data_IF_270852582172
#
_entry.id   IF_270852582172
#
_cell.length_a   1.000
_cell.length_b   1.000
_cell.length_c   1.000
_cell.angle_alpha   90.00
_cell.angle_beta   90.00
_cell.angle_gamma   90.00
#
_symmetry.space_group_name_H-M   'P 1'
#
loop_
_entity.id
_entity.type
_entity.pdbx_description
1 polymer ?
#
# COMPACT_ATOMS: atom_id res chain seq x y z
N UNK A 1 -1.86 91.28 -38.95
CA UNK A 1 -2.56 91.63 -39.54
C UNK A 1 -2.35 90.92 -41.11
N UNK A 2 -2.15 89.76 -41.68
CA UNK A 2 -2.73 89.31 -42.77
C UNK A 2 -2.50 87.35 -43.41
N UNK A 3 -3.66 87.26 -43.23
CA UNK A 3 -3.48 85.31 -43.97
C UNK A 3 -2.54 85.42 -45.10
N UNK A 4 -2.18 83.90 -44.92
CA UNK A 4 -1.43 83.24 -45.82
C UNK A 4 -1.98 81.82 -45.96
N UNK A 5 -2.90 81.08 -46.66
CA UNK A 5 -3.20 80.13 -46.87
C UNK A 5 -2.66 79.23 -47.75
N UNK A 6 -1.90 78.06 -47.16
CA UNK A 6 -1.62 77.24 -47.94
C UNK A 6 -2.15 75.94 -47.75
N UNK A 7 -2.27 75.51 -49.07
CA UNK A 7 -2.97 74.11 -49.82
C UNK A 7 -2.28 73.25 -49.31
N UNK A 8 -2.50 71.89 -48.56
CA UNK A 8 -1.41 70.78 -49.09
C UNK A 8 -2.85 69.51 -49.39
N UNK A 9 -2.36 68.74 -50.62
CA UNK A 9 -2.89 67.78 -51.15
C UNK A 9 -2.95 66.79 -50.66
N UNK A 10 -4.22 66.05 -50.77
CA UNK A 10 -4.17 64.32 -49.74
C UNK A 10 -3.23 63.37 -50.16
N UNK A 11 -2.91 62.63 -49.00
CA UNK A 11 -2.70 60.93 -50.22
C UNK A 11 -3.66 59.96 -49.03
N UNK A 12 -4.72 60.05 -49.57
CA UNK A 12 -5.84 58.39 -48.50
C UNK A 12 -4.75 57.40 -48.88
N UNK A 13 -4.44 56.59 -48.06
CA UNK A 13 -3.75 56.01 -48.19
C UNK A 13 -4.88 54.51 -47.84
N UNK A 14 -5.30 53.55 -48.85
CA UNK A 14 -6.16 52.79 -49.03
C UNK A 14 -5.97 51.37 -47.66
N UNK A 15 -6.59 50.91 -47.13
CA UNK A 15 -6.67 50.03 -45.62
C UNK A 15 -7.27 49.13 -46.43
N UNK A 16 -5.73 47.88 -46.70
CA UNK A 16 -6.51 46.59 -47.25
C UNK A 16 -6.45 45.55 -46.20
N UNK A 17 -7.94 45.45 -45.78
CA UNK A 17 -8.49 44.42 -44.95
C UNK A 17 -7.45 43.29 -45.29
N UNK A 18 -7.16 42.34 -43.95
CA UNK A 18 -6.49 41.42 -43.39
C UNK A 18 -7.46 40.45 -43.24
N UNK A 19 -8.18 39.62 -43.95
CA UNK A 19 -8.81 37.91 -43.69
C UNK A 19 -8.07 37.31 -43.29
N UNK A 20 -8.35 36.99 -41.61
CA UNK A 20 -7.53 36.23 -40.84
C UNK A 20 -8.73 34.96 -41.47
N UNK A 21 -7.66 34.31 -42.12
CA UNK A 21 -7.87 32.41 -41.58
C UNK A 21 -7.63 31.77 -40.97
N UNK A 22 -8.36 31.10 -39.68
CA UNK A 22 -7.99 30.31 -38.56
C UNK A 22 -7.71 28.94 -39.15
N UNK A 23 -6.40 28.79 -38.95
CA UNK A 23 -5.85 27.66 -38.66
C UNK A 23 -5.91 26.94 -37.14
N UNK A 24 -6.97 26.07 -37.95
CA UNK A 24 -7.96 25.18 -37.17
C UNK A 24 -6.67 23.87 -36.66
N UNK A 25 -6.12 24.26 -35.61
CA UNK A 25 -4.77 22.95 -34.72
C UNK A 25 -6.09 22.17 -34.77
N UNK A 26 -5.95 20.86 -35.54
CA UNK A 26 -6.20 19.66 -35.26
C UNK A 26 -6.08 18.95 -34.07
N UNK A 27 -6.24 19.08 -32.59
CA UNK A 27 -5.84 18.52 -31.94
C UNK A 27 -6.24 17.10 -31.71
N UNK A 28 -5.60 15.91 -32.36
CA UNK A 28 -5.91 14.93 -31.91
C UNK A 28 -5.10 14.49 -30.73
N UNK A 29 -6.72 14.66 -29.48
CA UNK A 29 -6.47 13.92 -27.91
C UNK A 29 -5.92 12.58 -28.33
N UNK A 30 -4.50 12.11 -28.09
CA UNK A 30 -3.97 10.69 -27.87
C UNK A 30 -4.70 10.63 -26.67
N UNK A 31 -5.99 10.26 -26.83
CA UNK A 31 -6.21 8.66 -25.66
C UNK A 31 -5.28 7.75 -25.12
N UNK A 32 -4.11 8.13 -24.98
CA UNK A 32 -2.61 7.11 -24.21
C UNK A 32 -4.03 6.50 -22.70
N UNK A 33 -4.23 5.48 -23.10
CA UNK A 33 -4.55 4.49 -21.84
C UNK A 33 -3.35 4.59 -21.13
N UNK A 34 -2.92 6.15 -20.48
CA UNK A 34 -1.69 5.63 -19.37
C UNK A 34 -2.56 4.39 -18.09
N UNK A 35 -2.55 3.13 -18.52
CA UNK A 35 -2.44 2.74 -17.67
C UNK A 35 -0.73 2.96 -16.60
N UNK A 36 -1.93 3.85 -15.39
CA UNK A 36 -1.05 4.04 -14.36
C UNK A 36 0.18 2.83 -13.89
N UNK A 37 1.39 3.22 -13.99
CA UNK A 37 1.82 1.89 -13.69
C UNK A 37 1.17 1.33 -12.25
N UNK A 38 1.29 -0.23 -12.71
CA UNK A 38 1.02 -0.91 -11.29
C UNK A 38 1.59 -0.27 -10.47
N UNK A 39 0.85 0.27 -9.42
CA UNK A 39 1.75 0.49 -8.17
C UNK A 39 2.57 -0.64 -7.42
N UNK A 40 3.67 -0.45 -7.12
CA UNK A 40 4.98 -1.38 -6.96
C UNK A 40 3.85 -2.66 -5.70
N UNK A 41 3.89 -3.95 -6.35
CA UNK A 41 3.38 -4.48 -5.15
C UNK A 41 4.10 -4.72 -3.75
N UNK A 42 3.95 -3.70 -3.26
CA UNK A 42 4.02 -3.74 -1.97
C UNK A 42 3.28 -4.54 -0.69
N UNK A 43 4.80 -5.30 -0.15
CA UNK A 43 4.56 -6.47 0.30
C UNK A 43 4.94 -5.91 2.04
N UNK A 44 3.83 -6.42 3.05
CA UNK A 44 4.33 -5.49 4.74
C UNK A 44 4.97 -6.47 5.40
N UNK A 45 6.46 -5.56 5.57
CA UNK A 45 7.76 -6.58 5.87
C UNK A 45 7.39 -6.42 7.79
N UNK A 46 7.22 -5.33 8.27
CA UNK A 46 6.47 -4.67 9.70
C UNK A 46 5.59 -3.90 10.00
N UNK A 47 4.38 -3.81 10.87
CA UNK A 47 3.67 -2.66 11.08
C UNK A 47 3.08 -3.32 12.55
N UNK A 48 2.45 -2.12 13.09
CA UNK A 48 2.30 -1.88 14.66
C UNK A 48 0.72 -0.91 14.35
N UNK A 49 -0.56 -1.43 14.57
CA UNK A 49 -1.62 -0.89 14.89
C UNK A 49 -2.03 -0.82 16.53
N UNK A 50 -1.21 -0.74 17.01
CA UNK A 50 -1.12 0.23 18.78
C UNK A 50 -2.57 -0.94 19.41
N UNK A 51 -3.11 -1.97 18.69
CA UNK A 51 -4.22 -2.61 19.44
C UNK A 51 -4.29 -2.85 20.59
N UNK A 52 -4.96 -2.66 21.81
CA UNK A 52 -4.83 -3.44 23.10
C UNK A 52 -6.19 -2.26 24.16
N UNK A 53 -5.50 -2.90 25.41
CA UNK A 53 -6.79 -2.37 26.38
C UNK A 53 -5.75 -0.11 26.60
N UNK A 54 -6.87 0.71 26.85
CA UNK A 54 -6.40 1.77 27.10
C UNK A 54 -5.18 1.70 28.38
N UNK A 55 -4.11 2.68 28.10
CA UNK A 55 -3.30 2.89 29.53
C UNK A 55 -2.37 1.86 29.66
N UNK A 56 -2.19 0.63 28.19
CA UNK A 56 -1.61 -0.64 28.64
C UNK A 56 -0.25 0.13 27.94
N UNK A 57 1.31 -0.57 27.99
CA UNK A 57 2.29 0.03 27.38
C UNK A 57 2.23 -0.81 25.75
N UNK A 58 3.09 -0.03 24.90
CA UNK A 58 2.97 -0.29 23.65
C UNK A 58 4.37 -1.99 23.78
N UNK A 59 4.46 -2.87 22.79
CA UNK A 59 4.85 -3.74 23.14
C UNK A 59 6.33 -4.43 23.01
N UNK A 60 6.74 -4.23 24.63
CA UNK A 60 7.98 -4.38 24.63
C UNK A 60 9.15 -4.78 23.90
N UNK A 61 8.64 -5.84 23.20
CA UNK A 61 9.22 -6.28 21.83
C UNK A 61 9.84 -5.97 20.54
N UNK A 62 8.88 -4.88 20.78
CA UNK A 62 8.74 -3.70 19.53
C UNK A 62 9.34 -2.56 19.80
N UNK A 63 9.23 -2.18 21.15
CA UNK A 63 9.37 -0.34 20.87
C UNK A 63 10.52 -0.57 22.78
N UNK A 64 11.18 0.67 22.55
CA UNK A 64 11.75 0.64 23.73
C UNK A 64 11.37 1.99 23.81
N UNK A 65 10.82 2.32 25.69
CA UNK A 65 10.64 3.43 25.97
C UNK A 65 12.67 4.24 26.51
N UNK A 66 12.36 6.02 26.17
CA UNK A 66 13.50 6.82 26.16
C UNK A 66 13.79 7.83 26.94
N UNK A 67 12.00 7.78 27.68
CA UNK A 67 11.79 9.26 28.32
C UNK A 67 12.76 9.41 29.40
N UNK A 68 13.11 10.71 30.12
CA UNK A 68 13.99 10.55 31.11
C UNK A 68 13.02 11.09 32.18
N UNK A 69 13.15 10.35 33.34
CA UNK A 69 12.37 10.08 34.49
C UNK A 69 11.33 9.32 34.52
N UNK A 70 9.85 9.74 35.51
CA UNK A 70 8.85 8.58 36.02
C UNK A 70 7.35 8.66 34.78
N UNK A 71 7.84 9.48 33.89
CA UNK A 71 6.54 9.66 32.82
C UNK A 71 7.13 8.59 31.66
N UNK A 72 6.12 7.63 31.45
CA UNK A 72 5.69 6.84 30.33
C UNK A 72 5.97 7.79 28.90
N UNK A 73 6.72 7.08 28.00
CA UNK A 73 6.84 7.88 26.60
C UNK A 73 5.58 7.67 25.93
N UNK A 74 4.90 6.90 26.28
CA UNK A 74 3.57 6.49 25.38
C UNK A 74 2.69 4.94 25.89
N UNK A 75 1.30 5.79 25.88
CA UNK A 75 0.46 4.64 26.15
C UNK A 75 -0.69 4.55 25.23
N UNK A 76 -0.82 3.39 25.25
CA UNK A 76 -2.57 2.86 23.95
C UNK A 76 -3.60 3.32 24.77
N UNK A 77 -4.20 4.14 23.64
CA UNK A 77 -5.80 4.97 24.21
C UNK A 77 -6.47 3.92 23.97
N UNK A 78 -6.85 2.29 23.90
CA UNK A 78 -8.02 1.83 23.64
C UNK A 78 -8.98 1.44 22.20
N UNK A 79 -8.15 2.48 21.45
CA UNK A 79 -9.20 2.09 20.13
C UNK A 79 -8.04 2.28 18.99
N UNK A 80 -7.17 1.58 19.14
CA UNK A 80 -5.81 0.92 18.22
C UNK A 80 -5.12 2.22 18.09
N UNK A 81 -5.05 2.58 18.85
CA UNK A 81 -3.46 3.94 18.66
C UNK A 81 -3.25 4.08 19.45
N UNK A 82 -1.86 4.49 19.97
CA UNK A 82 -0.59 4.92 20.38
C UNK A 82 -1.02 6.42 21.56
N UNK A 83 -0.89 7.05 22.07
CA UNK A 83 -0.52 8.32 22.57
C UNK A 83 1.07 8.32 22.93
N UNK A 84 1.52 9.56 22.27
CA UNK A 84 2.94 9.49 23.11
C UNK A 84 3.12 10.92 23.26
N UNK A 85 3.89 10.94 24.09
CA UNK A 85 4.13 12.10 25.58
C UNK A 85 5.80 12.35 25.28
N UNK A 86 7.07 11.40 24.69
CA UNK A 86 7.97 11.40 25.33
C UNK A 86 9.01 11.04 23.81
N UNK A 87 9.54 9.99 24.03
CA UNK A 87 10.47 9.13 23.12
C UNK A 87 10.03 7.69 22.92
N UNK A 88 10.36 7.12 22.22
CA UNK A 88 9.84 5.85 21.71
C UNK A 88 10.95 5.56 20.80
N UNK A 89 11.53 4.60 20.40
CA UNK A 89 12.50 4.33 19.46
C UNK A 89 11.82 2.30 19.26
N UNK A 90 12.12 2.00 17.99
CA UNK A 90 12.09 1.00 17.47
C UNK A 90 12.97 0.21 17.66
N UNK A 91 12.56 -1.25 18.09
CA UNK A 91 13.79 -2.51 17.90
C UNK A 91 14.49 -3.28 16.67
N UNK A 92 14.10 -2.49 16.20
CA UNK A 92 14.33 -3.18 14.58
C UNK A 92 15.12 -2.44 13.60
N UNK A 93 15.82 -2.52 12.66
CA UNK A 93 16.14 -1.72 11.60
C UNK A 93 15.86 -2.34 10.14
N UNK A 94 15.84 -1.39 9.24
CA UNK A 94 15.22 -1.14 8.25
C UNK A 94 16.19 -0.73 6.75
N UNK A 95 16.33 -1.28 5.96
CA UNK A 95 16.88 -0.59 4.64
C UNK A 95 16.05 -1.64 3.77
N UNK A 96 16.57 -0.26 2.31
CA UNK A 96 15.93 -1.22 1.32
C UNK A 96 16.74 -2.30 0.67
N UNK A 97 16.96 -3.16 0.21
CA UNK A 97 17.52 -3.67 -0.42
C UNK A 97 18.65 -3.01 -1.92
N UNK A 98 19.53 -3.44 -2.44
CA UNK A 98 20.04 -2.61 -3.50
C UNK A 98 18.88 -2.92 -5.20
N UNK A 99 18.37 -2.24 -5.52
CA UNK A 99 17.82 -2.47 -6.62
C UNK A 99 15.97 -2.51 -6.25
N UNK A 100 16.02 -2.90 -4.87
CA UNK A 100 14.11 -2.62 -4.38
C UNK A 100 14.13 -1.24 -3.81
N UNK A 101 12.67 -1.38 -3.07
CA UNK A 101 12.48 0.00 -2.34
C UNK A 101 12.17 -0.37 -1.08
N UNK A 102 12.28 0.43 -0.23
CA UNK A 102 11.76 0.19 1.17
C UNK A 102 10.71 1.95 1.04
N UNK A 103 9.30 1.20 1.89
CA UNK A 103 8.50 2.49 2.49
C UNK A 103 8.33 2.82 3.73
N UNK A 104 8.58 3.73 4.32
CA UNK A 104 7.71 3.79 5.68
C UNK A 104 7.28 4.87 6.04
N UNK A 105 6.07 4.70 6.56
CA UNK A 105 4.77 5.18 6.72
C UNK A 105 3.74 5.27 8.14
N UNK A 106 3.77 6.38 8.87
CA UNK A 106 2.61 6.46 9.77
C UNK A 106 1.67 7.16 9.81
N UNK A 107 0.22 6.90 10.34
CA UNK A 107 -0.47 7.84 10.23
C UNK A 107 -0.77 8.50 11.54
N UNK A 108 -0.43 9.74 11.94
CA UNK A 108 0.07 10.76 12.91
C UNK A 108 -1.51 11.50 12.11
N UNK A 109 -1.48 12.00 14.24
CA UNK A 109 -2.19 13.32 14.00
C UNK A 109 -1.37 14.17 14.88
N UNK A 110 -1.34 15.40 14.91
CA UNK A 110 0.04 16.27 15.56
C UNK A 110 -0.99 17.14 16.84
N UNK A 111 -0.11 17.27 18.05
CA UNK A 111 -0.33 18.05 18.87
C UNK A 111 -1.15 19.58 18.34
N UNK A 112 -2.39 19.81 18.90
CA UNK A 112 -3.15 20.91 18.22
C UNK A 112 -2.69 22.03 18.94
N UNK A 113 -1.64 22.30 19.86
CA UNK A 113 -0.71 23.71 20.59
C UNK A 113 0.50 23.50 19.87
N UNK A 114 0.75 24.54 18.69
CA UNK A 114 2.15 24.53 18.47
C UNK A 114 2.97 24.67 18.85
N UNK A 115 2.92 25.23 20.10
CA UNK A 115 4.45 25.38 20.49
C UNK A 115 4.85 23.82 21.30
N UNK A 116 4.44 22.78 21.00
CA UNK A 116 4.89 21.02 20.70
C UNK A 116 5.60 20.93 19.65
N UNK A 117 6.90 20.22 20.17
CA UNK A 117 7.37 19.43 18.78
C UNK A 117 7.08 18.08 19.14
N UNK A 118 6.85 17.60 17.33
CA UNK A 118 6.97 16.13 17.28
C UNK A 118 7.51 15.71 15.80
N UNK A 119 8.19 14.48 16.18
CA UNK A 119 9.01 13.73 15.32
C UNK A 119 8.59 12.75 14.60
N UNK A 120 8.61 12.09 13.91
CA UNK A 120 8.60 10.88 13.35
C UNK A 120 9.62 11.07 12.12
N UNK A 121 10.77 9.43 12.72
CA UNK A 121 11.88 9.59 12.26
C UNK A 121 12.50 8.13 11.63
N UNK A 122 13.84 8.32 11.51
CA UNK A 122 14.34 6.97 11.02
C UNK A 122 16.10 7.27 11.81
N UNK A 123 16.31 6.71 12.33
CA UNK A 123 17.50 6.82 12.96
C UNK A 123 19.12 5.74 12.95
N UNK A 124 19.95 6.06 12.47
CA UNK A 124 21.33 5.05 11.98
C UNK A 124 21.42 4.01 13.29
N UNK A 125 21.87 4.51 14.17
CA UNK A 125 21.94 3.81 16.12
C UNK A 125 20.70 4.27 17.27
N UNK A 126 20.77 3.60 18.09
CA UNK A 126 19.90 3.41 19.05
C UNK A 126 20.29 4.41 20.49
N UNK A 127 21.49 5.32 20.01
CA UNK A 127 22.03 5.59 21.27
C UNK A 127 23.08 6.92 20.52
N UNK A 128 23.13 7.67 19.77
CA UNK A 128 23.47 9.21 19.49
C UNK A 128 22.83 9.91 18.50
N UNK A 129 21.61 10.69 18.64
CA UNK A 129 20.95 11.60 17.74
C UNK A 129 21.94 12.50 16.77
N UNK A 130 23.44 12.64 16.96
CA UNK A 130 24.33 13.04 16.38
C UNK A 130 24.74 13.13 14.68
N UNK A 131 25.04 11.59 14.11
CA UNK A 131 25.29 11.75 13.12
C UNK A 131 24.57 11.45 11.54
N UNK A 132 23.29 10.16 11.64
CA UNK A 132 22.60 10.36 10.91
C UNK A 132 21.19 10.04 10.71
N UNK A 133 20.21 10.73 10.62
CA UNK A 133 18.74 10.91 10.60
C UNK A 133 17.78 10.85 9.61
N UNK A 134 16.75 10.32 9.30
CA UNK A 134 15.44 10.71 8.16
C UNK A 134 14.48 10.78 9.40
N UNK A 135 13.99 12.85 8.74
CA UNK A 135 12.99 13.29 9.72
C UNK A 135 11.74 13.07 8.78
N UNK A 136 11.01 12.03 8.46
CA UNK A 136 9.63 11.93 8.25
C UNK A 136 9.18 13.03 8.32
N UNK A 137 9.19 13.49 9.55
CA UNK A 137 8.38 14.20 9.96
C UNK A 137 8.26 15.03 11.19
N UNK A 138 9.00 16.22 10.95
CA UNK A 138 9.24 17.42 11.81
C UNK A 138 8.50 18.45 11.97
N UNK A 139 7.38 18.57 13.19
CA UNK A 139 6.44 19.35 13.35
C UNK A 139 6.81 20.30 14.88
N UNK A 140 7.14 21.68 14.09
CA UNK A 140 7.96 22.34 14.88
C UNK A 140 7.10 23.78 14.91
N UNK A 141 6.48 24.91 15.46
CA UNK A 141 5.73 25.85 15.67
C UNK A 141 4.60 26.20 14.83
N UNK A 142 4.23 25.09 14.66
CA UNK A 142 2.87 24.64 13.71
C UNK A 142 2.74 24.65 12.15
N UNK A 143 4.22 24.51 11.86
CA UNK A 143 4.57 24.18 10.70
C UNK A 143 5.14 22.30 10.60
N UNK A 144 5.02 21.59 9.40
CA UNK A 144 5.50 20.16 9.35
C UNK A 144 6.41 20.37 8.09
N UNK A 145 7.31 19.53 8.72
CA UNK A 145 8.59 19.64 7.42
C UNK A 145 9.02 18.30 7.48
N UNK A 146 10.31 18.16 6.37
CA UNK A 146 10.88 16.89 6.09
C UNK A 146 12.11 17.19 6.60
N UNK A 147 13.46 16.33 6.82
CA UNK A 147 14.62 16.74 6.79
C UNK A 147 15.83 15.53 7.09
N UNK A 148 16.56 16.08 6.64
CA UNK A 148 17.58 14.77 6.60
C UNK A 148 18.93 15.47 7.04
N UNK A 149 19.99 14.35 8.05
CA UNK A 149 20.83 14.95 8.40
C UNK A 149 22.04 13.80 8.28
N UNK A 150 22.82 14.20 8.19
CA UNK A 150 24.37 13.22 7.51
C UNK A 150 25.53 13.80 8.04
N UNK A 151 25.62 14.92 9.09
CA UNK A 151 26.53 15.36 9.48
C UNK A 151 27.27 14.65 10.26
N UNK A 152 28.86 15.03 10.55
CA UNK A 152 29.70 15.16 11.62
C UNK A 152 30.09 16.30 11.78
N UNK A 153 30.46 17.33 11.00
CA UNK A 153 30.96 18.75 11.07
C UNK A 153 30.91 19.50 9.92
N UNK A 154 29.90 20.55 9.55
CA UNK A 154 29.81 21.99 8.70
C UNK A 154 28.83 22.26 7.75
N UNK A 155 28.15 22.69 8.15
CA UNK A 155 27.03 23.20 7.73
C UNK A 155 26.12 22.05 6.64
N UNK A 156 25.50 21.29 7.18
CA UNK A 156 24.95 19.97 6.98
C UNK A 156 24.65 20.32 5.18
N UNK A 157 24.90 19.78 4.65
CA UNK A 157 24.72 19.67 2.94
C UNK A 157 22.83 19.12 2.55
N UNK A 158 22.68 18.40 3.77
CA UNK A 158 21.49 17.28 4.04
C UNK A 158 20.69 18.18 4.85
N UNK A 159 20.62 18.76 5.32
CA UNK A 159 19.66 19.89 6.50
C UNK A 159 19.00 20.93 5.32
N UNK A 160 20.11 21.17 4.42
CA UNK A 160 19.70 22.48 3.48
C UNK A 160 18.68 21.73 2.38
N UNK A 161 18.58 20.59 2.17
CA UNK A 161 18.06 19.86 0.80
C UNK A 161 16.54 19.61 1.57
N UNK A 162 16.42 19.99 2.59
CA UNK A 162 14.54 19.74 2.59
C UNK A 162 14.13 20.95 3.59
N UNK A 163 13.37 21.76 2.79
CA UNK A 163 12.66 23.20 3.42
C UNK A 163 11.68 22.95 2.29
N UNK A 164 10.48 23.92 3.22
CA UNK A 164 9.04 23.93 2.85
C UNK A 164 7.88 23.17 3.83
N UNK A 165 7.44 24.42 5.03
CA UNK A 165 6.83 23.70 5.73
C UNK A 165 5.36 24.00 5.18
N UNK A 166 4.43 22.64 5.84
CA UNK A 166 2.96 23.39 5.59
C UNK A 166 2.51 23.54 7.08
N UNK A 167 1.12 24.42 6.97
CA UNK A 167 0.68 24.58 8.45
C UNK A 167 -0.15 22.90 8.72
N UNK A 168 0.24 22.66 10.63
CA UNK A 168 -0.32 21.30 10.75
C UNK A 168 -1.59 21.91 11.10
N UNK A 169 -2.56 21.22 10.61
CA UNK A 169 -3.77 20.82 11.30
C UNK A 169 -4.65 20.23 12.36
N UNK A 170 -3.54 19.22 12.83
CA UNK A 170 -4.09 18.76 14.07
C UNK A 170 -4.82 17.15 13.24
N UNK A 171 -5.16 16.74 12.12
CA UNK A 171 -5.84 15.84 11.83
C UNK A 171 -4.87 14.91 11.51
N UNK A 172 -5.55 13.45 11.57
CA UNK A 172 -4.47 12.60 10.96
C UNK A 172 -4.21 12.79 9.09
N UNK A 173 -2.72 12.59 9.04
CA UNK A 173 -2.38 12.50 7.84
C UNK A 173 -1.23 10.98 7.65
N UNK A 174 -0.86 10.76 6.75
CA UNK A 174 -0.23 9.31 6.44
C UNK A 174 1.09 10.39 5.70
N UNK A 175 2.37 10.32 6.86
CA UNK A 175 3.45 10.84 6.49
C UNK A 175 4.66 9.66 5.84
N UNK A 176 4.87 9.63 5.34
CA UNK A 176 5.96 8.85 4.59
C UNK A 176 7.43 8.90 3.83
N UNK A 177 8.18 7.84 3.67
CA UNK A 177 9.77 8.26 3.12
C UNK A 177 9.75 6.56 2.45
N UNK A 178 10.14 6.82 1.25
CA UNK A 178 10.44 5.97 0.73
C UNK A 178 11.89 6.61 -0.12
N UNK A 179 12.42 5.09 0.25
CA UNK A 179 14.09 4.41 -0.88
C UNK A 179 13.78 3.90 -1.35
N UNK A 180 14.24 4.02 -2.67
CA UNK A 180 13.64 3.66 -4.28
C UNK A 180 15.42 3.52 -4.37
N UNK A 181 16.14 2.29 -4.46
CA UNK A 181 17.29 1.65 -5.26
C UNK A 181 16.81 0.98 -6.11
N UNK A 182 15.51 0.92 -7.31
CA UNK A 182 15.51 0.36 -7.87
C UNK A 182 15.98 1.37 -9.30
N UNK A 183 16.34 2.49 -9.13
CA UNK A 183 16.57 3.62 -10.07
C UNK A 183 18.06 4.29 -9.85
N UNK A 184 18.84 5.01 -10.63
CA UNK A 184 19.71 5.58 -10.80
C UNK A 184 19.64 6.61 -11.31
N UNK A 185 20.41 8.17 -10.58
CA UNK A 185 20.60 7.69 -9.04
C UNK A 185 19.10 7.44 -8.38
N UNK A 186 19.71 7.00 -6.98
CA UNK A 186 19.01 6.40 -5.92
C UNK A 186 18.05 7.74 -5.63
N UNK A 187 16.68 7.27 -5.10
CA UNK A 187 16.21 8.40 -4.46
C UNK A 187 15.29 8.38 -3.18
N UNK A 188 16.08 8.83 -1.93
CA UNK A 188 14.51 9.33 -1.09
C UNK A 188 13.78 10.11 -1.16
N UNK A 189 11.82 9.73 -0.93
CA UNK A 189 10.73 10.83 -1.67
C UNK A 189 10.14 10.80 -0.02
N UNK A 190 10.12 12.11 0.04
CA UNK A 190 9.39 12.18 1.00
C UNK A 190 7.44 12.87 1.08
N UNK A 191 6.42 11.95 1.42
CA UNK A 191 4.94 11.97 1.09
C UNK A 191 4.17 12.45 2.26
N UNK A 192 2.99 13.52 1.64
CA UNK A 192 1.92 13.27 2.98
C UNK A 192 0.66 13.24 2.14
N UNK A 193 0.07 12.30 3.07
CA UNK A 193 -1.12 11.77 2.33
C UNK A 193 -1.20 11.27 0.72
N UNK A 194 0.15 10.51 0.71
CA UNK A 194 0.93 9.81 -0.64
C UNK A 194 0.82 10.84 -1.87
N UNK A 195 1.08 12.36 -1.59
CA UNK A 195 1.56 13.51 -2.69
C UNK A 195 3.21 13.67 -1.82
N UNK A 196 3.61 13.19 -2.87
CA UNK A 196 5.40 13.99 -2.82
C UNK A 196 5.50 14.94 -2.61
N UNK A 197 5.76 15.10 -1.49
CA UNK A 197 6.35 16.93 -1.20
C UNK A 197 7.92 16.77 -1.63
N UNK A 198 8.90 15.82 -1.32
CA UNK A 198 10.09 16.16 -1.83
C UNK A 198 10.88 15.08 -2.35
N UNK A 199 11.79 14.85 -3.26
CA UNK A 199 12.64 14.01 -3.54
C UNK A 199 14.24 14.68 -3.27
N UNK A 200 14.44 13.89 -2.69
CA UNK A 200 16.53 13.85 -2.48
C UNK A 200 16.84 12.82 -3.29
N UNK A 201 17.52 13.01 -4.43
CA UNK A 201 18.66 12.38 -4.95
C UNK A 201 20.22 11.75 -5.02
N UNK A 202 20.69 10.67 -5.00
CA UNK A 202 22.01 10.49 -4.86
C UNK A 202 22.94 11.35 -5.20
N UNK A 203 22.58 11.68 -6.42
CA UNK A 203 23.69 12.66 -7.05
C UNK A 203 23.35 14.08 -6.90
N UNK A 204 22.75 14.43 -5.94
CA UNK A 204 22.50 15.65 -5.02
C UNK A 204 23.31 15.65 -3.54
N UNK A 205 23.75 14.83 -3.32
CA UNK A 205 24.82 14.64 -2.08
C UNK A 205 26.02 13.98 -2.23
N UNK A 206 27.06 14.06 -1.83
CA UNK A 206 28.50 13.30 -1.54
C UNK A 206 28.12 11.89 -1.90
N UNK A 207 28.90 11.56 -2.18
CA UNK A 207 29.04 9.69 -1.99
C UNK A 207 29.43 9.09 -0.53
N UNK A 208 30.04 9.58 0.23
CA UNK A 208 30.29 8.83 1.44
C UNK A 208 29.32 9.34 2.48
N UNK A 209 28.36 10.38 2.14
CA UNK A 209 27.14 11.08 2.86
C UNK A 209 26.31 10.30 2.35
N UNK A 210 25.85 9.88 1.24
CA UNK A 210 24.95 9.01 0.76
C UNK A 210 24.75 7.69 1.23
N UNK A 211 26.43 7.31 1.48
CA UNK A 211 26.50 5.95 1.75
C UNK A 211 26.19 5.94 3.15
N UNK A 212 26.35 7.12 4.05
CA UNK A 212 26.38 6.57 5.48
C UNK A 212 24.67 6.60 5.46
N UNK A 213 24.30 7.72 4.78
CA UNK A 213 22.33 8.26 4.85
C UNK A 213 21.75 6.97 4.64
N UNK A 214 22.49 5.73 3.82
CA UNK A 214 20.85 5.28 3.37
C UNK A 214 21.85 3.48 3.11
N UNK A 215 23.36 3.19 3.22
CA UNK A 215 23.90 1.81 3.60
C UNK A 215 23.77 1.48 4.18
N UNK A 216 22.98 1.62 5.66
CA UNK A 216 23.05 0.78 7.00
C UNK A 216 20.97 0.70 7.09
N UNK A 217 21.45 0.16 8.23
CA UNK A 217 19.60 -0.10 8.84
C UNK A 217 19.52 1.00 9.47
N UNK A 218 17.98 1.55 9.41
CA UNK A 218 17.86 2.30 9.97
C UNK A 218 16.56 1.80 11.36
N UNK A 219 16.62 2.53 12.39
CA UNK A 219 14.96 2.28 13.78
C UNK A 219 14.23 3.49 13.35
N UNK A 220 13.12 2.72 13.68
CA UNK A 220 12.04 4.46 14.12
C UNK A 220 12.42 4.75 15.32
N UNK A 221 11.78 6.26 15.21
CA UNK A 221 11.50 6.84 16.47
C UNK A 221 10.84 7.88 16.49
N UNK A 222 9.64 7.72 17.32
CA UNK A 222 8.84 8.66 17.73
C UNK A 222 9.32 9.66 19.04
N UNK A 223 8.48 11.11 18.94
CA UNK A 223 9.08 12.03 19.90
C UNK A 223 7.74 13.09 20.19
N UNK A 224 8.15 13.38 21.05
CA UNK A 224 7.03 14.55 21.73
C UNK A 224 7.95 15.31 22.65
N UNK A 225 8.26 16.30 22.29
CA UNK A 225 9.19 17.10 23.49
C UNK A 225 8.08 18.65 24.24
N UNK A 226 8.27 19.03 24.99
CA UNK A 226 7.18 20.24 25.66
C UNK A 226 6.86 19.31 27.41
N UNK A 227 5.99 19.79 28.17
CA UNK A 227 5.42 19.34 29.47
C UNK A 227 4.89 18.39 29.74
N UNK A 228 4.81 17.60 28.54
CA UNK A 228 3.92 16.94 28.75
C UNK A 228 2.28 15.94 28.71
N UNK A 229 1.88 17.18 28.39
CA UNK A 229 0.79 17.20 28.48
C UNK A 229 -0.40 17.35 26.75
N UNK A 230 -0.05 17.19 26.06
CA UNK A 230 -0.44 16.79 24.80
C UNK A 230 0.66 15.71 24.09
N UNK A 231 -0.18 14.71 23.12
CA UNK A 231 -0.15 13.80 22.85
C UNK A 231 0.32 13.73 21.31
N UNK A 232 1.55 13.25 20.28
CA UNK A 232 1.23 12.78 19.67
C UNK A 232 0.45 11.32 19.09
N UNK A 233 -1.21 11.71 18.04
CA UNK A 233 -1.60 9.87 18.47
C UNK A 233 -1.07 9.20 17.12
N UNK A 234 -0.94 7.96 17.18
CA UNK A 234 -0.44 7.28 15.93
C UNK A 234 -1.19 6.30 16.36
N UNK A 235 -2.12 6.05 14.89
CA UNK A 235 -2.81 5.18 14.67
C UNK A 235 -2.38 4.25 13.97
N UNK A 236 -1.09 3.70 13.32
CA UNK A 236 -0.65 2.97 12.71
C UNK A 236 1.03 3.52 11.71
N UNK A 237 1.90 2.09 12.19
CA UNK A 237 2.78 2.31 11.47
C UNK A 237 3.14 1.48 10.78
N UNK A 238 3.75 1.35 9.41
CA UNK A 238 3.92 0.35 8.42
C UNK A 238 5.22 1.05 8.11
N UNK A 239 5.66 -0.95 7.46
CA UNK A 239 7.24 -0.79 6.91
C UNK A 239 7.09 -1.43 6.15
N UNK A 240 6.86 -1.31 4.60
CA UNK A 240 6.55 -1.73 3.29
C UNK A 240 7.68 -1.82 2.62
N UNK A 241 8.08 -2.83 1.57
CA UNK A 241 9.22 -3.64 0.57
C UNK A 241 8.37 -3.45 -0.85
N UNK A 242 9.14 -3.27 -1.72
CA UNK A 242 8.49 -3.66 -3.03
C UNK A 242 9.60 -4.51 -3.20
N UNK A 243 9.79 -5.70 -3.71
CA UNK A 243 10.35 -6.56 -3.87
C UNK A 243 11.40 -6.95 -5.29
N UNK A 244 12.70 -7.09 -5.30
CA UNK A 244 13.00 -7.48 -6.87
C UNK A 244 12.64 -7.70 -8.03
N UNK A 245 11.51 -7.26 -9.32
CA UNK A 245 10.88 -7.84 -10.06
C UNK A 245 11.67 -8.80 -10.73
N UNK A 246 12.32 -10.06 -10.52
CA UNK A 246 12.40 -10.72 -11.26
C UNK A 246 11.85 -11.52 -12.57
N UNK A 247 10.70 -11.11 -13.16
CA UNK A 247 9.86 -11.78 -13.51
C UNK A 247 10.51 -11.07 -14.94
N UNK A 248 10.40 -12.47 -16.44
CA UNK A 248 10.90 -11.83 -17.37
C UNK A 248 12.22 -11.76 -17.01
N UNK A 249 13.03 -12.17 -16.21
CA UNK A 249 14.57 -11.49 -16.39
C UNK A 249 15.32 -12.70 -16.45
N UNK A 250 15.98 -12.82 -17.72
CA UNK A 250 16.36 -14.42 -17.99
C UNK A 250 17.74 -14.72 -16.53
N UNK A 251 17.60 -15.95 -17.39
CA UNK A 251 18.99 -16.66 -16.15
C UNK A 251 20.65 -16.12 -16.69
N UNK A 252 21.38 -15.77 -15.64
CA UNK A 252 22.61 -16.07 -15.99
C UNK A 252 23.40 -17.08 -17.16
N UNK A 253 24.11 -17.26 -17.63
CA UNK A 253 24.61 -17.96 -18.77
C UNK A 253 26.17 -17.77 -18.63
N UNK A 254 27.15 -18.80 -18.65
CA UNK A 254 28.29 -18.27 -18.64
C UNK A 254 28.90 -18.28 -20.30
N UNK A 255 28.17 -18.82 -20.44
CA UNK A 255 28.57 -18.19 -22.22
C UNK A 255 28.16 -17.11 -23.11
N UNK A 256 26.98 -16.65 -22.46
CA UNK A 256 26.69 -15.32 -23.24
C UNK A 256 26.92 -14.13 -22.93
N UNK A 257 27.58 -13.13 -24.03
CA UNK A 257 27.62 -12.20 -23.37
C UNK A 257 26.55 -11.02 -23.38
N UNK A 258 27.03 -10.11 -22.10
CA UNK A 258 26.38 -9.11 -21.68
C UNK A 258 26.61 -8.28 -21.40
N UNK A 259 25.93 -7.03 -22.87
CA UNK A 259 26.51 -5.74 -22.50
C UNK A 259 25.92 -4.67 -21.01
N UNK A 260 26.57 -3.91 -21.01
CA UNK A 260 26.30 -3.02 -19.90
C UNK A 260 24.66 -2.77 -20.12
N UNK A 261 24.03 -2.87 -18.58
CA UNK A 261 22.97 -2.24 -18.04
C UNK A 261 21.79 -3.33 -18.13
N UNK A 262 22.45 -4.38 -18.82
CA UNK A 262 21.69 -6.04 -18.68
C UNK A 262 21.51 -6.54 -17.08
N UNK A 263 20.24 -6.75 -17.80
CA UNK A 263 19.92 -7.76 -16.14
C UNK A 263 19.92 -8.79 -16.37
N UNK A 264 20.41 -9.48 -15.40
CA UNK A 264 20.08 -11.28 -15.32
C UNK A 264 19.67 -11.93 -13.78
N UNK A 265 19.29 -12.50 -13.84
CA UNK A 265 18.92 -14.09 -12.88
C UNK A 265 19.98 -14.87 -12.40
N UNK A 266 20.68 -14.85 -11.25
CA UNK A 266 21.24 -15.50 -10.47
C UNK A 266 20.88 -15.90 -9.39
N UNK A 267 21.27 -17.32 -9.23
CA UNK A 267 21.28 -17.30 -7.18
C UNK A 267 20.17 -17.20 -6.27
N UNK A 268 18.66 -16.76 -6.99
CA UNK A 268 17.39 -16.17 -6.42
C UNK A 268 18.03 -14.66 -6.40
N UNK A 269 19.01 -13.96 -6.93
CA UNK A 269 19.10 -13.04 -7.19
C UNK A 269 18.87 -11.93 -8.67
N UNK A 270 18.57 -10.86 -8.72
CA UNK A 270 18.44 -10.16 -10.22
C UNK A 270 20.04 -9.22 -10.04
N UNK A 271 21.01 -9.44 -11.16
CA UNK A 271 21.82 -8.66 -11.13
C UNK A 271 21.91 -7.63 -12.17
N UNK A 272 22.38 -6.80 -12.37
CA UNK A 272 23.28 -5.34 -13.79
C UNK A 272 24.28 -5.91 -14.07
N UNK A 273 24.66 -5.84 -15.21
CA UNK A 273 25.86 -5.94 -15.43
C UNK A 273 26.31 -4.01 -15.83
N UNK A 274 27.29 -3.82 -14.98
CA UNK A 274 28.62 -2.52 -14.81
C UNK A 274 28.95 -1.97 -16.02
N UNK A 275 29.36 -3.32 -16.55
CA UNK A 275 30.08 -3.57 -18.10
C UNK A 275 29.92 -4.17 -18.78
N UNK A 276 30.43 -4.74 -20.38
CA UNK A 276 30.44 -5.61 -21.20
C UNK A 276 31.10 -6.09 -20.34
N UNK A 277 30.51 -8.08 -20.31
CA UNK A 277 30.98 -9.03 -19.68
C UNK A 277 30.54 -10.13 -20.46
N UNK A 278 31.55 -11.18 -19.95
CA UNK A 278 30.88 -12.66 -20.24
C UNK A 278 31.95 -13.87 -19.32
N UNK A 279 31.12 -14.72 -18.99
CA UNK A 279 32.20 -15.48 -18.07
C UNK A 279 31.99 -15.23 -16.85
N UNK A 280 32.29 -13.77 -16.39
CA UNK A 280 32.20 -13.12 -15.26
C UNK A 280 30.99 -13.33 -14.37
N UNK A 281 30.98 -14.57 -13.08
CA UNK A 281 29.61 -14.95 -12.36
C UNK A 281 29.02 -13.93 -11.37
N UNK A 282 27.82 -13.68 -11.24
CA UNK A 282 27.40 -12.71 -10.78
C UNK A 282 27.59 -12.60 -9.69
N UNK A 283 27.57 -13.44 -8.96
CA UNK A 283 27.55 -13.29 -7.08
C UNK A 283 29.05 -13.24 -6.87
N UNK A 284 30.20 -13.31 -7.73
CA UNK A 284 31.46 -12.78 -6.98
C UNK A 284 31.97 -11.88 -7.75
N UNK A 285 31.90 -11.67 -8.68
CA UNK A 285 32.96 -10.56 -9.71
C UNK A 285 31.42 -8.91 -9.65
N UNK A 286 31.78 -8.58 -8.85
CA UNK A 286 31.15 -6.91 -8.20
C UNK A 286 31.82 -5.96 -8.79
N UNK A 287 32.51 -6.32 -9.73
CA UNK A 287 33.37 -5.27 -10.70
C UNK A 287 32.39 -5.41 -12.15
N UNK A 288 32.00 -6.90 -12.59
CA UNK A 288 31.69 -6.92 -13.56
C UNK A 288 29.63 -7.01 -13.40
N UNK A 289 29.37 -7.04 -12.26
CA UNK A 289 27.86 -7.18 -11.93
C UNK A 289 27.81 -6.01 -10.44
N UNK A 290 26.45 -5.31 -10.43
CA UNK A 290 25.76 -5.39 -9.33
C UNK A 290 24.64 -6.12 -8.98
N UNK A 291 24.52 -6.78 -7.81
CA UNK A 291 23.65 -6.88 -6.84
C UNK A 291 22.36 -6.04 -7.00
N UNK A 292 21.32 -6.39 -7.32
CA UNK A 292 19.88 -5.36 -7.47
C UNK A 292 18.90 -6.17 -6.54
N UNK A 293 19.52 -7.57 -5.76
CA UNK A 293 18.84 -7.37 -4.48
C UNK A 293 18.25 -9.37 -4.51
N UNK A 294 17.72 -9.46 -3.88
CA UNK A 294 17.07 -11.17 -3.66
C UNK A 294 15.77 -10.97 -4.32
N UNK A 295 15.53 -11.69 -5.27
CA UNK A 295 14.10 -11.89 -5.86
C UNK A 295 12.63 -12.01 -5.10
N UNK A 296 11.46 -11.65 -4.99
CA UNK A 296 10.08 -11.87 -4.52
C UNK A 296 10.18 -13.38 -4.14
N UNK A 297 10.16 -13.92 -3.37
CA UNK A 297 9.95 -15.54 -3.32
C UNK A 297 8.71 -15.68 -3.76
N UNK A 298 8.07 -16.64 -4.74
CA UNK A 298 6.79 -16.16 -5.23
C UNK A 298 6.20 -16.91 -3.35
N UNK A 299 5.17 -16.49 -3.12
CA UNK A 299 3.61 -16.85 -1.78
C UNK A 299 3.68 -18.46 -2.19
N UNK A 300 4.41 -18.58 -1.00
CA UNK A 300 4.21 -20.28 -0.75
C UNK A 300 2.61 -20.75 -1.86
N UNK A 301 2.80 -21.64 -2.50
CA UNK A 301 1.69 -22.25 -2.45
C UNK A 301 0.80 -22.32 -0.97
N UNK A 302 -0.52 -22.09 -0.99
CA UNK A 302 -1.39 -22.34 0.47
C UNK A 302 -1.22 -23.62 0.08
N UNK A 303 -0.42 -24.79 0.89
CA UNK A 303 -0.32 -26.07 0.97
C UNK A 303 -0.85 -26.30 2.40
N UNK A 304 -1.51 -25.68 2.69
CA UNK A 304 -1.95 -25.86 4.32
C UNK A 304 -3.04 -26.84 4.10
N UNK A 305 -3.22 -28.22 4.01
CA UNK A 305 -4.49 -29.21 3.82
C UNK A 305 -5.15 -28.96 5.16
N UNK A 306 -6.60 -28.78 5.11
CA UNK A 306 -7.31 -28.37 5.95
C UNK A 306 -6.97 -29.48 7.16
N UNK A 307 -6.41 -28.84 8.52
CA UNK A 307 -5.93 -29.88 9.46
C UNK A 307 -7.06 -29.91 10.27
N UNK A 308 -7.99 -31.19 10.34
CA UNK A 308 -8.58 -31.69 10.70
C UNK A 308 -10.27 -31.70 10.48
N UNK A 309 -10.79 -32.32 10.20
CA UNK A 309 -12.38 -32.52 9.99
C UNK A 309 -13.10 -32.08 11.15
N UNK A 310 -14.12 -31.35 11.52
CA UNK A 310 -15.02 -31.05 12.96
C UNK A 310 -15.64 -32.47 13.08
N UNK A 311 -15.41 -32.33 14.73
CA UNK A 311 -15.35 -33.35 15.45
C UNK A 311 -17.46 -33.76 14.92
N UNK A 312 -18.13 -34.85 15.21
CA UNK A 312 -19.29 -34.88 15.38
C UNK A 312 -20.24 -34.24 16.84
N UNK A 313 -21.25 -33.20 16.78
CA UNK A 313 -21.43 -33.10 17.72
C UNK A 313 -22.05 -34.59 18.88
N UNK A 314 -20.77 -33.85 20.05
CA UNK A 314 -21.58 -35.25 21.21
C UNK A 314 -22.47 -35.19 21.47
N UNK A 315 -23.38 -35.56 21.03
CA UNK A 315 -25.00 -35.27 22.31
C UNK A 315 -24.93 -36.13 23.63
N UNK A 316 -24.41 -35.28 24.78
CA UNK A 316 -24.37 -36.29 26.59
C UNK A 316 -25.71 -36.18 26.87
N UNK A 317 -26.76 -36.79 26.71
CA UNK A 317 -27.74 -37.12 28.10
C UNK A 317 -26.97 -37.49 29.29
N UNK A 318 -27.99 -35.77 29.87
CA UNK A 318 -27.47 -35.70 31.53
C UNK A 318 -27.66 -36.69 31.97
N UNK A 319 -27.40 -37.97 32.40
CA UNK A 319 -27.92 -38.66 33.38
C UNK A 319 -28.06 -38.20 34.77
N UNK A 320 -29.13 -37.73 35.48
CA UNK A 320 -29.27 -37.83 37.39
C UNK A 320 -30.63 -38.94 37.41
N UNK A 321 -29.61 -39.83 38.30
CA UNK A 321 -30.68 -40.76 38.61
C UNK A 321 -31.81 -40.62 40.24
N UNK A 322 -32.31 -41.22 40.36
CA UNK A 322 -33.74 -41.91 41.32
C UNK A 322 -34.30 -40.98 42.20
N UNK A 323 -35.77 -41.51 42.48
CA UNK A 323 -36.71 -42.05 43.32
C UNK A 323 -38.24 -41.53 42.07
N UNK A 324 -39.11 -42.39 41.88
CA UNK A 324 -39.64 -43.74 42.96
C UNK A 324 -40.07 -44.74 42.01
N UNK A 325 -40.43 -46.06 42.49
CA UNK A 325 -41.15 -47.44 41.88
C UNK A 325 -42.60 -47.48 41.87
N UNK A 326 -43.34 -48.06 40.98
CA UNK A 326 -44.82 -48.15 41.65
C UNK A 326 -44.74 -49.09 39.70
N UNK A 327 -45.43 -50.33 40.04
CA UNK A 327 -45.78 -51.35 39.53
C UNK A 327 -46.90 -51.16 38.02
N UNK A 328 -46.77 -52.12 36.71
CA UNK A 328 -47.54 -52.88 36.50
C UNK A 328 -46.72 -53.08 34.68
N UNK A 329 -47.65 -54.68 34.77
CA UNK A 329 -46.92 -55.01 33.00
C UNK A 329 -47.62 -55.43 32.40
N UNK A 330 -47.81 -55.41 31.25
CA UNK A 330 -48.82 -55.39 30.05
C UNK A 330 -48.37 -55.83 28.76
N UNK A 331 -47.74 -56.90 28.33
CA UNK A 331 -47.98 -57.87 26.71
C UNK A 331 -47.77 -56.65 25.39
N UNK A 332 -47.45 -56.86 24.66
CA UNK A 332 -47.19 -58.61 23.86
C UNK A 332 -46.30 -58.01 22.68
N UNK A 333 -45.98 -58.85 21.79
CA UNK A 333 -44.91 -58.02 20.49
C UNK A 333 -45.99 -58.26 19.32
N UNK A 334 -45.91 -57.48 18.14
CA UNK A 334 -46.07 -57.87 16.88
C UNK A 334 -44.83 -57.09 15.67
N UNK A 335 -44.04 -58.22 15.44
CA UNK A 335 -43.80 -58.71 14.35
C UNK A 335 -44.83 -58.00 12.92
N UNK A 336 -43.49 -57.30 11.68
CA UNK A 336 -43.48 -57.93 10.80
C UNK A 336 -42.76 -56.98 9.29
N UNK A 337 -41.51 -57.56 8.88
CA UNK A 337 -40.94 -57.38 8.19
C UNK A 337 -41.33 -58.40 6.85
N UNK A 338 -41.60 -58.11 5.08
CA UNK A 338 -40.37 -57.55 4.41
C UNK A 338 -41.47 -56.72 3.24
N UNK A 339 -40.88 -56.50 2.18
CA UNK A 339 -39.79 -56.91 1.32
C UNK A 339 -39.26 -55.82 0.38
N UNK A 340 -38.49 -55.72 -0.52
CA UNK A 340 -37.68 -55.17 -1.71
C UNK A 340 -38.51 -55.72 -3.27
N UNK A 341 -38.01 -55.94 -4.40
CA UNK A 341 -37.24 -54.21 -4.68
C UNK A 341 -38.03 -53.85 -5.68
N UNK A 342 -37.29 -52.76 -7.14
CA UNK A 342 -36.46 -53.35 -8.30
C UNK A 342 -36.37 -52.44 -9.06
N UNK A 343 -35.22 -52.22 -10.24
CA UNK A 343 -34.68 -51.38 -11.40
C UNK A 343 -35.88 -51.27 -12.31
N UNK A 344 -36.03 -50.07 -13.12
CA UNK A 344 -35.20 -50.10 -14.67
C UNK A 344 -35.06 -48.63 -15.56
N UNK A 345 -34.04 -48.54 -16.19
CA UNK A 345 -33.99 -47.35 -16.79
C UNK A 345 -34.77 -47.40 -18.22
N UNK A 346 -35.13 -46.40 -18.67
CA UNK A 346 -35.18 -45.91 -19.93
C UNK A 346 -35.00 -44.73 -20.64
N UNK A 347 -34.10 -45.54 -21.72
CA UNK A 347 -33.32 -44.69 -23.19
C UNK A 347 -34.74 -44.48 -24.63
N UNK A 348 -34.66 -43.40 -24.75
CA UNK A 348 -34.32 -43.67 -26.19
C UNK A 348 -34.98 -41.89 -26.85
N UNK A 349 -34.40 -41.72 -28.04
CA UNK A 349 -33.86 -40.05 -28.66
C UNK A 349 -35.29 -39.62 -30.15
N UNK A 350 -34.37 -39.40 -30.80
CA UNK A 350 -34.98 -37.89 -31.37
C UNK A 350 -35.52 -37.63 -32.56
N UNK A 351 -36.18 -36.44 -33.20
CA UNK A 351 -36.35 -36.17 -34.64
C UNK A 351 -36.34 -34.12 -34.50
N UNK A 352 -36.37 -33.71 -35.33
CA UNK A 352 -35.59 -33.47 -36.64
C UNK A 352 -35.41 -31.79 -37.31
N UNK A 353 -34.23 -31.41 -37.94
CA UNK A 353 -34.25 -30.17 -38.23
C UNK A 353 -35.47 -29.72 -39.60
N UNK A 354 -36.00 -28.76 -39.66
CA UNK A 354 -36.43 -27.73 -41.03
C UNK A 354 -36.28 -26.42 -40.77
N UNK A 355 -35.70 -26.45 -41.42
CA UNK A 355 -35.20 -24.93 -41.84
C UNK A 355 -36.08 -23.92 -43.01
N UNK A 356 -36.27 -22.85 -42.46
CA UNK A 356 -36.79 -21.73 -43.07
C UNK A 356 -36.40 -20.46 -43.17
N UNK A 357 -35.99 -19.08 -43.73
CA UNK A 357 -36.00 -17.84 -43.71
C UNK A 357 -36.59 -16.89 -44.69
N UNK A 358 -36.58 -15.66 -44.59
CA UNK A 358 -36.50 -14.55 -43.69
C UNK A 358 -37.70 -13.87 -44.18
N UNK A 359 -38.38 -12.99 -43.45
CA UNK A 359 -38.47 -11.67 -43.77
C UNK A 359 -39.11 -10.42 -41.84
N UNK A 360 -38.09 -9.70 -41.59
CA UNK A 360 -38.43 -8.49 -41.06
C UNK A 360 -39.60 -8.32 -40.11
N UNK A 361 -39.27 -8.30 -38.80
CA UNK A 361 -39.55 -6.79 -38.00
C UNK A 361 -38.10 -6.62 -37.04
N UNK A 362 -37.48 -5.07 -36.80
CA UNK A 362 -36.47 -5.04 -36.02
C UNK A 362 -36.79 -5.26 -34.37
N UNK A 363 -36.48 -6.70 -33.42
CA UNK A 363 -36.47 -6.86 -32.19
C UNK A 363 -36.29 -5.12 -31.16
N UNK A 364 -37.19 -5.25 -30.56
CA UNK A 364 -36.79 -4.40 -28.96
C UNK A 364 -35.86 -4.77 -28.54
N UNK A 365 -34.90 -4.08 -28.00
CA UNK A 365 -33.81 -4.41 -27.02
C UNK A 365 -34.12 -5.38 -25.86
N UNK A 366 -33.59 -6.47 -25.77
CA UNK A 366 -33.74 -7.12 -25.08
C UNK A 366 -33.67 -6.05 -23.50
N UNK A 367 -34.59 -6.64 -22.56
CA UNK A 367 -34.37 -6.62 -21.32
C UNK A 367 -32.73 -6.98 -20.76
N UNK A 368 -32.47 -5.76 -19.85
CA UNK A 368 -31.73 -6.15 -19.43
C UNK A 368 -31.26 -7.67 -18.58
N UNK A 369 -29.89 -7.97 -18.59
CA UNK A 369 -29.91 -9.54 -18.03
C UNK A 369 -30.12 -9.22 -16.73
N UNK A 370 -30.66 -10.25 -15.74
CA UNK A 370 -30.68 -10.30 -14.31
C UNK A 370 -29.33 -9.92 -13.85
N UNK A 371 -28.84 -9.00 -12.73
CA UNK A 371 -27.94 -8.67 -12.66
C UNK A 371 -27.01 -10.12 -12.04
N UNK A 372 -25.86 -10.10 -12.96
CA UNK A 372 -24.94 -11.31 -12.19
C UNK A 372 -24.48 -11.64 -11.21
N UNK A 373 -24.44 -12.65 -11.01
CA UNK A 373 -24.13 -13.29 -9.55
C UNK A 373 -23.28 -12.23 -9.06
N UNK A 374 -23.12 -11.26 -7.36
CA UNK A 374 -22.61 -10.62 -7.54
C UNK A 374 -21.07 -11.62 -6.96
N UNK A 375 -19.82 -11.12 -7.14
CA UNK A 375 -18.69 -12.75 -6.74
C UNK A 375 -18.44 -12.38 -5.07
N UNK A 376 -18.48 -13.16 -4.53
CA UNK A 376 -17.80 -12.96 -3.02
C UNK A 376 -16.76 -11.94 -2.81
N UNK A 377 -17.01 -11.46 -1.55
CA UNK A 377 -16.30 -10.27 -1.17
C UNK A 377 -14.75 -10.93 -1.25
N UNK A 378 -13.61 -10.10 -1.64
CA UNK A 378 -12.19 -10.92 -1.83
C UNK A 378 -11.47 -9.23 -0.82
N UNK A 379 -10.64 -9.70 -0.05
CA UNK A 379 -9.50 -8.28 0.63
C UNK A 379 -8.41 -8.00 -0.86
N UNK A 380 -7.90 -7.38 -0.47
CA UNK A 380 -6.98 -6.51 -1.91
C UNK A 380 -7.42 -6.62 -2.71
N UNK A 381 -9.00 -5.84 -2.77
CA UNK A 381 -9.34 -6.09 -4.31
C UNK A 381 -10.33 -5.18 -4.31
N UNK A 382 -9.74 -4.03 -5.67
CA UNK A 382 -10.47 -2.80 -6.09
C UNK A 382 -11.36 -2.85 -6.47
N UNK A 383 -12.40 -2.06 -5.46
CA UNK A 383 -13.95 -1.98 -5.93
C UNK A 383 -14.29 -0.62 -6.32
N UNK A 384 -15.10 -0.37 -7.94
CA UNK A 384 -15.61 0.94 -8.07
C UNK A 384 -17.02 1.51 -6.92
N UNK A 385 -17.25 2.64 -7.16
CA UNK A 385 -18.42 3.08 -6.75
C UNK A 385 -19.92 1.79 -7.89
N UNK A 386 -20.58 1.33 -6.66
CA UNK A 386 -21.40 0.52 -7.23
C UNK A 386 -21.45 -0.87 -7.46
N UNK A 387 -20.07 -1.60 -7.47
CA UNK A 387 -19.60 -2.57 -7.74
C UNK A 387 -20.23 -3.33 -6.55
N UNK A 388 -21.08 -4.60 -6.75
CA UNK A 388 -21.46 -5.46 -6.07
C UNK A 388 -20.92 -6.90 -6.07
N UNK A 389 -20.97 -7.31 -4.34
CA UNK A 389 -20.71 -8.36 -3.95
C UNK A 389 -21.31 -9.20 -3.04
N UNK A 390 -21.17 -10.25 -2.84
CA UNK A 390 -21.53 -11.22 -2.13
C UNK A 390 -20.88 -11.41 -0.52
N UNK A 391 -21.06 -11.08 0.48
CA UNK A 391 -20.74 -11.19 2.20
C UNK A 391 -21.60 -12.06 3.14
N UNK A 392 -20.84 -12.70 3.65
CA UNK A 392 -22.30 -13.86 4.98
C UNK A 392 -23.29 -13.95 4.35
N UNK A 393 -23.43 -14.33 3.43
CA UNK A 393 -24.68 -14.80 2.45
C UNK A 393 -25.54 -13.44 2.21
N UNK A 394 -25.26 -12.09 2.12
CA UNK A 394 -26.04 -10.67 1.59
C UNK A 394 -25.32 -10.46 0.63
N UNK A 395 -25.96 -9.52 -0.04
CA UNK A 395 -25.36 -8.85 -0.63
C UNK A 395 -24.89 -7.48 -0.70
N UNK A 396 -24.05 -6.81 -1.09
CA UNK A 396 -23.33 -5.38 -0.64
C UNK A 396 -23.32 -4.81 -1.81
N UNK A 397 -23.49 -3.22 -1.85
CA UNK A 397 -23.35 -2.40 -2.87
C UNK A 397 -21.91 -1.57 -2.50
N UNK A 398 -21.05 -1.82 -3.29
CA UNK A 398 -19.88 -0.67 -2.80
C UNK A 398 -20.49 0.81 -3.15
N UNK A 399 -20.59 1.89 -1.90
CA UNK A 399 -20.60 2.92 -2.19
C UNK A 399 -19.90 4.19 -2.44
N UNK A 400 -18.39 3.67 -1.89
CA UNK A 400 -17.02 4.75 -2.84
C UNK A 400 -16.05 4.08 -2.94
N UNK A 401 -15.26 4.62 -3.97
CA UNK A 401 -14.28 3.55 -4.86
C UNK A 401 -13.23 3.23 -3.80
N UNK A 402 -12.98 2.05 -3.75
CA UNK A 402 -11.82 1.69 -2.66
C UNK A 402 -10.82 0.53 -2.85
N UNK A 403 -9.81 -0.02 -2.47
CA UNK A 403 -9.33 -1.16 -2.38
C UNK A 403 -9.48 -1.49 -0.96
N UNK A 404 -10.11 -2.63 -0.58
CA UNK A 404 -10.78 -3.94 0.07
C UNK A 404 -9.32 -4.07 0.93
N UNK A 405 -9.42 -3.91 2.19
CA UNK A 405 -8.35 -4.47 3.10
C UNK A 405 -9.11 -5.25 3.69
N UNK A 406 -8.06 -6.19 4.52
CA UNK A 406 -8.33 -7.99 5.57
C UNK A 406 -9.14 -7.03 6.64
N UNK A 407 -10.88 -7.17 6.96
CA UNK A 407 -11.25 -6.21 7.70
C UNK A 407 -11.96 -5.13 7.08
N UNK A 408 -12.27 -4.73 5.78
CA UNK A 408 -12.85 -4.15 5.65
C UNK A 408 -14.19 -4.86 4.84
N UNK A 409 -14.62 -5.57 5.07
CA UNK A 409 -15.93 -6.28 4.46
C UNK A 409 -17.17 -5.95 5.20
N UNK A 410 -18.18 -6.04 4.27
CA UNK A 410 -19.40 -5.11 4.31
C UNK A 410 -19.91 -4.84 5.18
N UNK A 411 -19.38 -5.78 6.43
CA UNK A 411 -20.51 -5.41 7.81
C UNK A 411 -19.44 -4.44 8.35
N UNK A 412 -17.87 -4.61 8.51
CA UNK A 412 -17.16 -3.99 9.24
C UNK A 412 -17.12 -2.17 9.06
N UNK A 413 -17.23 -2.44 7.92
CA UNK A 413 -17.33 -0.96 7.31
C UNK A 413 -18.16 -0.21 6.44
N UNK A 414 -19.57 -0.12 7.06
CA UNK A 414 -20.82 0.14 6.31
C UNK A 414 -20.57 1.69 5.55
N UNK A 415 -19.67 2.58 5.98
CA UNK A 415 -19.02 3.98 5.10
C UNK A 415 -18.93 3.56 3.71
N UNK A 416 -18.10 2.32 3.15
CA UNK A 416 -17.97 1.49 2.25
C UNK A 416 -19.00 1.01 1.39
N UNK A 417 -19.78 0.21 2.26
CA UNK A 417 -21.07 -1.04 1.36
C UNK A 417 -22.18 -0.63 2.34
N UNK A 418 -22.70 -0.81 1.29
CA UNK A 418 -24.56 -0.92 1.58
C UNK A 418 -25.57 -1.90 1.37
N UNK A 419 -26.06 -2.41 1.87
CA UNK A 419 -27.52 -3.49 1.89
C UNK A 419 -27.59 -3.44 0.45
N UNK A 420 -28.05 -4.04 -0.57
CA UNK A 420 -28.21 -4.11 -2.02
C UNK A 420 -29.79 -4.73 -2.46
#
# INVERSE_FOLDING_TARGET
>A
MFMGTGHRVYLAVAAAGLVAVPVTWLVTRSTADASSPAAPAWSVAWSDDFDGPAGADPDPARWRDRSDGDRRAAAKDGRGRLEVRGELTGLREFSAAPGGRLRVEAVLALPEDERYQARFRLLDDDRRERDTRWDVLRADDGRVTSALRCETDRRDPCDDLLDGGEPADGGFHTYAVEHDRSVSPEQLRFSVDGVDRRTVREDQVDADDWDRLTGRGMTLALRVSGDGRPVMLVDRIAVLRSDVDCAGTGGWDESVGYERGTTVTFGGHRYTARRDTTGDRPDDDGRAWRDDGACAAAPPPTTEPPTEPPAPPTTEPTTEPTTEPTTEPTTEPTTEPPAPPTTEPTTEPPARPTTAPPTTAPPAPPPPPPPAAADPWTPFTTYAAGDRVTFTGKTYRCTSPHVSLPGWDPVSVPGLWQVA
#
